data_IF_477596087910
#
_entry.id   IF_477596087910
#
_cell.length_a   1.000
_cell.length_b   1.000
_cell.length_c   1.000
_cell.angle_alpha   90.00
_cell.angle_beta   90.00
_cell.angle_gamma   90.00
#
_symmetry.space_group_name_H-M   'P 1'
#
loop_
_entity.id
_entity.type
_entity.pdbx_description
1 polymer ?
#
# COMPACT_ATOMS: atom_id res chain seq x y z
N UNK A 1 -5.36 32.04 28.40
CA UNK A 1 -4.29 32.15 26.77
C UNK A 1 -4.50 30.47 26.00
N UNK A 2 -3.77 29.85 27.49
CA UNK A 2 -3.05 28.11 27.51
C UNK A 2 -4.44 27.36 26.62
N UNK A 3 -5.43 27.62 27.51
CA UNK A 3 -6.83 26.86 27.23
C UNK A 3 -7.24 26.75 25.67
N UNK A 4 -6.74 27.46 25.35
CA UNK A 4 -7.41 27.95 23.83
C UNK A 4 -6.46 27.27 22.79
N UNK A 5 -4.35 27.62 22.81
CA UNK A 5 -3.90 27.31 22.34
C UNK A 5 -4.05 25.43 22.59
N UNK A 6 -4.38 25.09 23.19
CA UNK A 6 -4.48 23.72 23.36
C UNK A 6 -5.86 23.00 22.89
N UNK A 7 -6.81 23.75 22.82
CA UNK A 7 -8.10 23.29 21.84
C UNK A 7 -7.71 23.34 20.88
N UNK A 8 -7.12 24.38 20.01
CA UNK A 8 -6.64 24.62 18.75
C UNK A 8 -5.60 23.20 18.22
N UNK A 9 -4.42 23.11 19.10
CA UNK A 9 -3.55 21.80 18.49
C UNK A 9 -4.35 20.34 18.98
N UNK A 10 -5.69 20.29 19.57
CA UNK A 10 -6.55 18.83 19.58
C UNK A 10 -7.38 18.60 18.43
N UNK A 11 -7.78 20.16 17.81
CA UNK A 11 -8.68 20.11 16.82
C UNK A 11 -7.55 19.58 15.67
N UNK A 12 -6.81 20.20 15.31
CA UNK A 12 -5.44 19.97 14.41
C UNK A 12 -5.10 18.52 14.47
N UNK A 13 -5.39 17.98 15.06
CA UNK A 13 -5.18 16.47 14.90
C UNK A 13 -6.03 15.63 14.64
N UNK A 14 -7.71 16.24 14.98
CA UNK A 14 -8.30 14.93 14.31
C UNK A 14 -8.89 15.37 12.82
N UNK A 15 -8.41 15.92 11.74
CA UNK A 15 -9.09 15.83 10.68
C UNK A 15 -8.18 15.59 9.66
N UNK A 16 -7.29 14.57 9.70
CA UNK A 16 -6.34 14.05 8.87
C UNK A 16 -7.28 12.52 8.60
N UNK A 17 -7.92 11.70 9.51
CA UNK A 17 -8.37 10.38 9.79
C UNK A 17 -8.86 9.47 9.00
N UNK A 18 -10.09 10.49 8.52
CA UNK A 18 -11.14 9.91 8.05
C UNK A 18 -10.97 8.79 6.57
N UNK A 19 -10.19 9.26 6.19
CA UNK A 19 -10.20 8.52 4.72
C UNK A 19 -9.17 7.38 4.54
N UNK A 20 -8.09 7.88 5.28
CA UNK A 20 -6.93 6.23 5.13
C UNK A 20 -6.78 5.44 6.22
N UNK A 21 -7.51 5.05 6.44
CA UNK A 21 -8.46 3.62 7.48
C UNK A 21 -9.04 3.08 6.31
N UNK A 22 -9.61 3.19 5.81
CA UNK A 22 -10.57 2.87 4.93
C UNK A 22 -10.02 1.85 3.96
N UNK A 23 -8.89 2.62 2.93
CA UNK A 23 -8.08 1.93 1.98
C UNK A 23 -7.43 0.71 2.31
N UNK A 24 -6.57 0.84 3.99
CA UNK A 24 -6.08 -0.41 4.46
C UNK A 24 -6.90 -1.11 5.19
N UNK A 25 -8.10 -1.22 5.52
CA UNK A 25 -9.09 -2.06 6.23
C UNK A 25 -9.57 -3.16 4.48
N UNK A 26 -10.00 -1.70 3.69
CA UNK A 26 -10.80 -2.26 2.32
C UNK A 26 -9.32 -3.55 2.09
N UNK A 27 -8.12 -3.06 1.56
CA UNK A 27 -7.42 -4.23 0.83
C UNK A 27 -7.24 -5.12 1.60
N UNK A 28 -6.78 -5.20 3.38
CA UNK A 28 -7.00 -6.32 4.33
C UNK A 28 -8.35 -7.59 4.13
N UNK A 29 -9.43 -6.68 3.74
CA UNK A 29 -10.75 -7.37 3.38
C UNK A 29 -10.43 -8.09 2.12
N UNK A 30 -10.06 -7.61 1.12
CA UNK A 30 -9.92 -8.61 -0.30
C UNK A 30 -8.99 -9.32 0.33
N UNK A 31 -7.98 -9.92 0.79
CA UNK A 31 -6.50 -10.42 1.24
C UNK A 31 -7.59 -11.35 1.91
N UNK A 32 -8.16 -11.15 2.70
CA UNK A 32 -8.84 -12.34 3.84
C UNK A 32 -10.03 -12.93 3.36
N UNK A 33 -10.52 -12.19 2.19
CA UNK A 33 -11.38 -13.12 0.98
C UNK A 33 -11.11 -13.95 -0.01
N UNK A 34 -9.82 -13.64 -0.42
CA UNK A 34 -9.20 -14.22 -1.27
C UNK A 34 -8.71 -15.72 -0.56
N UNK A 35 -7.95 -15.52 0.58
CA UNK A 35 -7.71 -16.37 1.43
C UNK A 35 -9.24 -17.12 1.93
N UNK A 36 -10.33 -16.82 1.92
CA UNK A 36 -11.54 -17.87 2.22
C UNK A 36 -12.27 -18.46 0.84
N UNK A 37 -11.49 -17.98 -0.28
CA UNK A 37 -11.80 -18.65 -1.68
C UNK A 37 -10.74 -19.66 -1.67
N UNK A 38 -9.55 -19.61 -1.63
CA UNK A 38 -8.64 -20.81 -1.28
C UNK A 38 -7.57 -20.83 -0.18
N UNK A 39 -7.05 -21.13 0.62
CA UNK A 39 -6.22 -20.86 1.52
C UNK A 39 -5.31 -22.26 1.29
N UNK A 40 -5.30 -22.53 0.84
CA UNK A 40 -3.70 -23.22 0.24
C UNK A 40 -2.92 -22.83 -0.69
N UNK A 41 -3.95 -21.69 -2.02
CA UNK A 41 -3.35 -20.81 -2.84
C UNK A 41 -2.87 -19.92 -2.41
N UNK A 42 -3.22 -19.31 -0.94
CA UNK A 42 -3.09 -18.16 0.22
C UNK A 42 -2.12 -18.06 0.42
N UNK A 43 -1.70 -19.26 1.46
CA UNK A 43 -0.69 -19.83 1.88
C UNK A 43 1.01 -19.74 0.98
N UNK A 44 0.46 -20.42 -0.12
CA UNK A 44 1.90 -20.78 -1.31
C UNK A 44 2.28 -19.09 -2.15
N UNK A 45 1.49 -18.20 -2.10
CA UNK A 45 1.32 -17.14 -2.63
C UNK A 45 2.04 -15.92 -1.19
N UNK A 46 1.82 -15.87 -0.26
CA UNK A 46 2.52 -15.59 1.16
C UNK A 46 3.97 -16.12 0.94
N UNK A 47 3.99 -17.52 0.92
CA UNK A 47 5.63 -18.08 0.61
C UNK A 47 6.13 -17.76 -0.35
N UNK A 48 5.94 -17.43 -1.41
CA UNK A 48 6.55 -17.07 -2.73
C UNK A 48 6.86 -15.62 -2.94
N UNK A 49 5.99 -14.62 -1.83
CA UNK A 49 6.21 -13.21 -1.98
C UNK A 49 6.98 -12.74 -1.28
N UNK A 50 6.93 -13.17 0.25
CA UNK A 50 7.37 -12.99 1.25
C UNK A 50 8.63 -13.73 1.47
N UNK A 51 9.17 -14.88 0.96
CA UNK A 51 10.00 -15.53 1.49
C UNK A 51 9.84 -16.19 3.05
N UNK A 52 8.62 -16.46 2.79
CA UNK A 52 8.20 -16.68 4.47
C UNK A 52 7.96 -18.56 4.44
N UNK A 53 8.51 -19.23 5.40
CA UNK A 53 8.51 -20.35 5.45
C UNK A 53 6.93 -21.51 5.76
N UNK A 54 6.56 -22.37 5.74
CA UNK A 54 5.09 -23.07 6.36
C UNK A 54 5.16 -22.72 7.34
N UNK A 55 5.88 -22.84 8.23
CA UNK A 55 5.43 -22.97 9.97
C UNK A 55 5.51 -21.01 10.25
N UNK A 56 6.16 -20.46 9.96
CA UNK A 56 5.75 -18.97 9.97
C UNK A 56 4.55 -18.52 9.61
N UNK A 57 4.28 -18.87 8.56
CA UNK A 57 2.68 -18.31 7.88
C UNK A 57 1.64 -19.16 8.37
N UNK A 58 2.15 -20.17 8.99
CA UNK A 58 0.84 -21.08 10.29
C UNK A 58 0.71 -20.64 11.32
N UNK A 59 2.43 -20.23 11.82
CA UNK A 59 2.15 -19.20 13.15
C UNK A 59 1.72 -17.52 12.64
N UNK A 60 1.58 -17.18 11.22
CA UNK A 60 0.82 -15.68 11.35
C UNK A 60 -0.79 -15.82 11.60
N UNK A 61 -1.42 -17.18 10.70
CA UNK A 61 -2.88 -17.48 10.73
C UNK A 61 -3.22 -17.59 11.82
N UNK A 62 -2.31 -18.31 12.65
CA UNK A 62 -3.09 -18.81 13.76
C UNK A 62 -3.26 -17.49 14.73
N UNK A 63 -2.54 -16.44 14.75
CA UNK A 63 -2.38 -15.10 15.71
C UNK A 63 -3.18 -14.63 15.24
N UNK A 64 -3.48 -13.85 13.76
CA UNK A 64 -3.99 -13.11 13.57
C UNK A 64 -5.41 -12.93 13.87
N UNK A 65 -6.77 -12.05 13.73
CA UNK A 65 -8.02 -12.40 13.62
C UNK A 65 -8.60 -12.41 12.33
N UNK A 66 -7.56 -12.17 11.25
CA UNK A 66 -8.59 -11.92 10.24
C UNK A 66 -6.93 -12.76 8.92
N UNK A 67 -7.25 -13.66 8.22
CA UNK A 67 -6.42 -13.92 6.98
C UNK A 67 -5.52 -13.25 6.50
N UNK A 68 -6.02 -11.44 5.85
CA UNK A 68 -5.65 -10.72 5.67
C UNK A 68 -4.58 -10.11 6.23
N UNK A 69 -4.66 -10.72 7.57
CA UNK A 69 -3.79 -9.44 8.20
C UNK A 69 -2.41 -9.88 8.40
N UNK A 70 -2.45 -11.73 8.12
CA UNK A 70 -0.99 -12.53 7.88
C UNK A 70 -0.30 -11.67 6.98
N UNK A 71 -0.66 -11.17 5.94
CA UNK A 71 0.28 -10.39 4.83
C UNK A 71 0.81 -9.15 5.47
N UNK A 72 0.21 -8.35 6.45
CA UNK A 72 0.33 -7.55 7.19
C UNK A 72 2.02 -7.49 7.96
N UNK A 73 1.41 -8.60 8.77
CA UNK A 73 2.30 -8.83 9.72
C UNK A 73 3.76 -9.43 9.00
N UNK A 74 3.53 -10.32 7.89
CA UNK A 74 5.23 -10.48 7.26
C UNK A 74 5.60 -9.67 6.56
N UNK A 75 4.46 -8.56 6.07
CA UNK A 75 5.38 -7.29 5.49
C UNK A 75 5.93 -6.78 6.51
N UNK A 76 5.47 -6.04 7.63
CA UNK A 76 6.01 -5.63 8.68
C UNK A 76 7.50 -6.03 8.97
N UNK A 77 7.43 -7.68 9.64
CA UNK A 77 8.80 -8.11 9.91
C UNK A 77 9.73 -7.54 8.73
N UNK A 78 9.59 -8.22 7.73
CA UNK A 78 10.29 -7.53 6.23
C UNK A 78 10.78 -6.28 6.05
N UNK A 79 9.68 -5.10 6.82
CA UNK A 79 10.26 -3.67 6.08
C UNK A 79 10.96 -3.34 7.47
N UNK A 80 10.58 -3.72 8.72
CA UNK A 80 11.40 -3.20 10.17
C UNK A 80 12.79 -4.17 10.74
N UNK A 81 12.56 -5.50 9.89
CA UNK A 81 13.35 -6.68 9.95
C UNK A 81 13.29 -7.08 11.28
N UNK A 82 12.38 -7.41 11.87
CA UNK A 82 12.21 -7.75 12.96
C UNK A 82 11.31 -8.95 12.79
N UNK A 83 12.02 -9.64 13.81
CA UNK A 83 10.90 -11.63 13.79
C UNK A 83 9.81 -11.43 13.97
N UNK A 84 9.13 -12.34 13.32
CA UNK A 84 7.58 -12.26 12.78
C UNK A 84 7.16 -12.58 14.21
N UNK A 85 7.62 -13.33 15.42
CA UNK A 85 7.29 -13.26 16.47
C UNK A 85 6.86 -12.33 17.38
N UNK A 86 8.23 -11.69 17.26
CA UNK A 86 7.68 -9.87 17.62
C UNK A 86 6.97 -9.18 16.92
N UNK A 87 6.46 -9.47 16.17
CA UNK A 87 5.87 -8.42 15.02
C UNK A 87 3.82 -9.08 15.50
N UNK A 88 4.13 -10.32 15.50
CA UNK A 88 2.79 -10.71 16.14
C UNK A 88 2.45 -10.50 17.56
N UNK A 89 3.26 -10.69 18.50
CA UNK A 89 3.48 -10.00 20.08
C UNK A 89 2.80 -8.59 20.49
N UNK A 90 3.63 -7.52 19.26
CA UNK A 90 2.90 -6.16 19.18
C UNK A 90 1.55 -6.16 18.35
N UNK A 91 1.44 -7.14 17.58
CA UNK A 91 -0.56 -7.56 17.11
C UNK A 91 -1.28 -7.58 17.79
N UNK A 92 -0.90 -8.51 18.77
CA UNK A 92 -1.89 -8.89 19.98
C UNK A 92 -1.78 -7.97 20.79
N UNK A 93 -0.67 -7.49 21.82
CA UNK A 93 -1.01 -5.84 22.95
C UNK A 93 -1.69 -5.06 22.00
N UNK A 94 -1.98 -4.80 20.66
CA UNK A 94 -2.59 -3.46 19.93
C UNK A 94 -3.68 -3.70 19.48
N UNK A 95 -4.23 -4.47 19.82
CA UNK A 95 -5.84 -4.56 19.35
C UNK A 95 -7.02 -3.49 19.59
N UNK A 96 -7.49 -3.36 18.25
CA UNK A 96 -8.19 -2.29 18.35
C UNK A 96 -7.45 -0.65 18.38
N UNK A 97 -5.97 -0.54 18.26
CA UNK A 97 -5.53 0.43 18.02
C UNK A 97 -5.11 0.84 16.66
N UNK A 98 -5.56 -0.17 15.82
CA UNK A 98 -5.26 0.10 14.06
C UNK A 98 -3.69 -0.09 13.43
N UNK A 99 -3.61 -0.84 12.39
CA UNK A 99 -2.24 -0.30 11.64
C UNK A 99 -1.38 0.41 11.77
N UNK A 100 -1.88 1.47 11.76
CA UNK A 100 -1.07 2.74 12.21
C UNK A 100 -0.20 2.79 13.63
N UNK A 101 -1.15 2.30 14.28
CA UNK A 101 0.04 2.41 15.92
C UNK A 101 0.42 1.06 15.88
N UNK A 102 0.59 0.02 15.16
CA UNK A 102 1.18 -1.10 15.18
C UNK A 102 2.55 -0.73 14.69
N UNK A 103 3.00 -0.61 13.33
CA UNK A 103 3.81 -0.01 12.61
C UNK A 103 4.76 1.01 12.94
N UNK A 104 3.98 2.11 14.39
CA UNK A 104 4.97 2.72 14.78
C UNK A 104 5.80 2.05 15.42
N UNK A 105 4.85 1.09 16.89
CA UNK A 105 5.69 0.47 18.13
C UNK A 105 6.92 0.10 16.91
N UNK A 106 6.56 -1.13 15.83
CA UNK A 106 7.73 -1.33 15.21
C UNK A 106 8.82 -0.74 14.86
N UNK A 107 8.32 0.89 15.08
CA UNK A 107 9.83 1.63 14.37
C UNK A 107 9.30 2.17 13.15
N UNK A 108 8.34 1.86 12.34
CA UNK A 108 7.94 2.81 10.85
C UNK A 108 7.46 4.37 11.54
N UNK A 109 8.17 4.71 10.97
CA UNK A 109 8.21 6.81 11.26
C UNK A 109 6.67 6.99 10.79
N UNK A 110 6.05 7.72 11.26
CA UNK A 110 5.08 8.90 10.76
C UNK A 110 5.16 9.62 9.82
N UNK A 111 4.88 9.78 8.61
CA UNK A 111 4.96 10.58 7.13
C UNK A 111 6.13 9.91 6.08
N UNK A 112 6.97 8.57 6.46
CA UNK A 112 7.90 7.32 5.92
C UNK A 112 7.01 6.67 4.37
N UNK A 113 8.11 6.48 3.65
CA UNK A 113 7.34 5.91 1.97
C UNK A 113 6.42 4.88 2.80
N UNK A 114 6.94 3.80 3.78
CA UNK A 114 6.28 2.94 4.62
C UNK A 114 5.34 2.91 5.45
N UNK A 115 4.95 3.98 6.25
CA UNK A 115 4.13 4.87 6.66
C UNK A 115 2.71 5.12 5.66
N UNK A 116 3.28 5.43 4.53
CA UNK A 116 2.36 6.05 3.25
C UNK A 116 1.50 4.75 2.91
N UNK A 117 2.57 4.23 2.54
CA UNK A 117 2.07 3.05 2.10
C UNK A 117 0.86 2.17 2.88
N UNK A 118 1.32 2.01 3.89
CA UNK A 118 0.46 1.15 4.77
C UNK A 118 -1.06 1.92 5.18
N UNK A 119 -0.75 3.40 4.97
CA UNK A 119 -2.39 4.35 4.76
C UNK A 119 -3.17 4.14 3.60
N UNK A 120 -2.53 3.80 2.85
CA UNK A 120 -3.14 3.59 1.42
C UNK A 120 -3.53 1.89 1.21
N UNK A 121 -3.46 1.55 1.67
CA UNK A 121 -3.51 -0.31 1.67
C UNK A 121 -2.76 -0.49 0.83
N UNK A 122 -1.35 -0.23 0.35
CA UNK A 122 -0.69 -0.53 -1.10
C UNK A 122 0.92 -0.79 -0.31
N UNK A 123 0.75 -2.32 0.38
CA UNK A 123 2.21 -3.03 0.43
C UNK A 123 2.60 -3.64 -1.17
N UNK A 124 2.38 -3.39 -2.19
CA UNK A 124 3.06 -4.30 -3.20
C UNK A 124 2.93 -5.37 -3.27
N UNK A 125 1.77 -5.78 -2.89
CA UNK A 125 1.15 -7.10 -3.23
C UNK A 125 -0.28 -7.53 -3.03
N UNK A 126 -0.93 -7.59 -4.30
CA UNK A 126 -2.26 -8.01 -5.02
C UNK A 126 -2.64 -8.70 -5.85
N UNK A 127 -2.63 -10.85 -4.92
CA UNK A 127 -2.57 -12.18 -5.54
C UNK A 127 -4.39 -12.30 -6.08
N UNK A 128 -5.12 -10.90 -5.37
CA UNK A 128 -6.71 -11.23 -5.90
C UNK A 128 -6.78 -10.63 -7.50
N UNK A 129 -5.46 -10.32 -8.07
CA UNK A 129 -5.48 -9.46 -9.52
C UNK A 129 -5.03 -10.10 -10.17
N UNK A 130 -3.86 -10.82 -10.10
CA UNK A 130 -3.22 -11.55 -10.69
C UNK A 130 -3.77 -13.01 -11.66
N UNK A 131 -5.08 -13.42 -11.28
CA UNK A 131 -5.89 -14.27 -12.01
C UNK A 131 -6.69 -13.44 -13.16
N UNK A 132 -7.00 -12.01 -13.15
CA UNK A 132 -7.00 -11.18 -14.37
C UNK A 132 -6.67 -11.05 -15.17
N UNK A 133 -4.80 -11.27 -15.39
CA UNK A 133 -3.98 -11.17 -15.94
C UNK A 133 -3.93 -12.64 -17.08
N UNK A 134 -4.75 -13.59 -17.01
CA UNK A 134 -4.73 -14.63 -18.10
C UNK A 134 -6.40 -14.48 -18.30
N UNK A 135 -6.88 -13.66 -17.96
CA UNK A 135 -8.99 -13.08 -19.11
C UNK A 135 -8.10 -11.74 -19.17
N UNK A 136 -7.11 -10.92 -19.43
CA UNK A 136 -7.24 -9.46 -20.92
C UNK A 136 -5.69 -9.45 -21.40
N UNK A 137 -6.67 -10.45 -22.87
CA UNK A 137 -5.89 -9.43 -24.17
C UNK A 137 -6.11 -8.22 -23.98
N UNK A 138 -5.07 -7.66 -24.37
CA UNK A 138 -4.71 -6.03 -25.12
C UNK A 138 -5.88 -5.17 -24.55
N UNK A 139 -5.11 -3.98 -23.47
CA UNK A 139 -5.47 -2.78 -23.56
C UNK A 139 -4.66 -2.02 -22.67
N UNK A 140 -3.46 -1.43 -22.89
CA UNK A 140 -2.69 -0.61 -22.42
C UNK A 140 -3.16 1.21 -22.84
N UNK A 141 -4.49 1.47 -22.75
CA UNK A 141 -4.92 2.81 -22.10
C UNK A 141 -4.27 3.58 -20.99
N UNK A 142 -3.25 4.35 -21.22
CA UNK A 142 -2.62 4.74 -19.95
C UNK A 142 -1.78 6.39 -20.49
N UNK A 143 -2.33 7.18 -21.70
CA UNK A 143 -1.76 8.56 -20.71
C UNK A 143 -2.81 9.84 -21.14
N UNK A 144 -3.02 10.00 -19.91
CA UNK A 144 -3.88 11.08 -19.28
C UNK A 144 -2.65 12.17 -18.36
N UNK A 145 -2.25 12.95 -19.39
CA UNK A 145 -1.08 14.11 -19.08
C UNK A 145 -0.52 14.58 -19.79
N UNK A 146 -1.31 16.22 -20.53
CA UNK A 146 -1.11 17.33 -20.47
C UNK A 146 -0.32 17.50 -21.76
N UNK A 147 -0.62 18.06 -22.25
CA UNK A 147 -0.21 19.17 -23.59
C UNK A 147 0.48 20.14 -23.16
N UNK A 148 1.50 20.44 -23.41
CA UNK A 148 2.26 22.05 -23.11
C UNK A 148 2.83 22.21 -24.78
N UNK A 149 2.58 22.78 -25.07
CA UNK A 149 3.00 23.45 -26.90
C UNK A 149 3.74 24.55 -26.09
N UNK A 150 5.52 24.77 -26.63
CA UNK A 150 5.70 25.74 -26.98
C UNK A 150 6.20 26.23 -28.14
N UNK A 151 5.39 27.17 -29.10
CA UNK A 151 6.04 27.78 -29.91
C UNK A 151 7.42 28.55 -29.73
N UNK A 152 7.86 27.96 -31.30
CA UNK A 152 9.42 28.39 -31.57
C UNK A 152 9.39 29.11 -33.06
N UNK A 153 8.76 29.93 -33.53
CA UNK A 153 8.78 30.28 -35.02
C UNK A 153 10.46 31.28 -35.89
N UNK A 154 11.05 31.06 -36.61
CA UNK A 154 12.04 31.43 -37.13
C UNK A 154 13.03 31.04 -38.16
N UNK A 155 12.70 31.31 -39.26
CA UNK A 155 12.27 32.17 -39.91
C UNK A 155 12.58 32.10 -41.78
N UNK A 156 11.42 32.97 -42.81
CA UNK A 156 11.71 33.63 -44.13
C UNK A 156 12.77 33.14 -45.29
N UNK A 157 12.49 32.45 -46.02
CA UNK A 157 12.34 33.09 -47.47
C UNK A 157 13.69 33.91 -47.84
N UNK A 158 14.23 33.26 -49.00
CA UNK A 158 14.42 34.01 -50.44
C UNK A 158 15.05 33.37 -51.61
N UNK A 159 13.26 33.66 -52.28
CA UNK A 159 13.46 33.22 -53.62
C UNK A 159 14.69 33.69 -54.80
N UNK A 160 14.96 32.73 -55.85
CA UNK A 160 14.95 33.77 -57.30
C UNK A 160 14.64 32.49 -58.57
N UNK A 161 13.90 32.52 -59.19
CA UNK A 161 13.26 31.79 -60.40
C UNK A 161 14.30 32.25 -61.11
N UNK A 162 14.32 31.75 -62.47
CA UNK A 162 14.49 31.89 -63.80
C UNK A 162 15.52 31.31 -64.72
N UNK A 163 15.07 30.57 -65.59
CA UNK A 163 15.75 30.68 -67.18
C UNK A 163 16.53 29.39 -67.26
N UNK A 164 16.70 28.04 -68.03
CA UNK A 164 15.97 28.51 -69.09
C UNK A 164 16.17 26.79 -69.80
#
# INVERSE_FOLDING_TARGET
MILRTLLIALMLFTLGAGVASADMDAYLNRLTAYAGADLGRFRADLGAHFGASAPEIDLALRTVSRHGDAALALWLSNRTRQPLDVVLREYQARQGQGWGALAQSLGIKPGSADFHALKRGDLGWHPDRTDRRDRRVEDYGRDGGKSKGKDKGKGKDKGKGSHR
#
